data_IF_386333242373
#
_entry.id   IF_386333242373
#
_cell.length_a   1.000
_cell.length_b   1.000
_cell.length_c   1.000
_cell.angle_alpha   90.00
_cell.angle_beta   90.00
_cell.angle_gamma   90.00
#
_symmetry.space_group_name_H-M   'P 1'
#
loop_
_entity.id
_entity.type
_entity.pdbx_description
1 polymer ?
#
# COMPACT_ATOMS: atom_id res chain seq x y z
N UNK A 1 11.22 3.82 3.85
CA UNK A 1 9.71 4.26 3.18
C UNK A 1 9.02 3.48 3.17
N UNK A 2 8.00 3.61 4.30
CA UNK A 2 6.92 2.20 4.61
C UNK A 2 6.01 1.95 3.30
N UNK A 3 5.78 0.68 3.13
CA UNK A 3 4.98 0.20 1.94
C UNK A 3 3.82 0.51 1.97
N UNK A 4 3.66 0.65 3.16
CA UNK A 4 1.82 1.15 3.41
C UNK A 4 1.52 2.71 2.99
N UNK A 5 2.48 3.41 3.56
CA UNK A 5 2.09 4.44 2.79
C UNK A 5 1.56 4.80 1.37
N UNK A 6 2.18 4.02 0.42
CA UNK A 6 1.72 3.91 -1.11
C UNK A 6 -0.10 4.07 -1.37
N UNK A 7 -0.18 3.23 -0.03
CA UNK A 7 -1.54 2.39 -0.53
C UNK A 7 -3.16 3.32 -0.42
N UNK A 8 -3.53 3.61 -1.31
CA UNK A 8 -4.56 4.36 -1.41
C UNK A 8 -5.74 3.92 -0.37
N UNK A 9 -6.52 5.10 0.28
CA UNK A 9 -8.01 4.28 1.22
C UNK A 9 -8.75 4.49 0.30
N UNK A 10 -9.47 3.66 0.26
CA UNK A 10 -10.93 4.12 -0.36
C UNK A 10 -11.90 4.65 0.50
N UNK A 11 -11.68 4.88 1.70
CA UNK A 11 -12.54 4.96 2.77
C UNK A 11 -12.29 6.05 3.47
N UNK A 12 -12.85 7.02 3.66
CA UNK A 12 -12.83 8.02 5.07
C UNK A 12 -12.11 7.68 6.31
N UNK A 13 -10.88 7.94 6.67
CA UNK A 13 -10.45 7.13 7.79
C UNK A 13 -9.98 8.69 8.96
N UNK A 14 -10.34 8.34 10.09
CA UNK A 14 -9.93 9.62 10.83
C UNK A 14 -9.35 8.62 12.06
N UNK A 15 -8.27 9.19 12.75
CA UNK A 15 -7.73 9.10 13.54
C UNK A 15 -7.77 10.24 14.85
N UNK A 16 -7.54 9.63 16.21
CA UNK A 16 -7.80 11.12 17.40
C UNK A 16 -5.59 11.34 16.94
N UNK A 17 -5.86 12.55 17.45
CA UNK A 17 -4.84 13.57 16.90
C UNK A 17 -3.13 12.71 18.33
N UNK A 18 -2.15 12.40 17.35
CA UNK A 18 -1.15 11.81 18.28
C UNK A 18 -0.93 12.22 19.12
N UNK A 19 0.12 11.81 20.19
CA UNK A 19 0.56 12.46 21.46
C UNK A 19 1.54 13.67 20.89
N UNK A 20 1.69 14.45 21.03
CA UNK A 20 2.84 15.75 21.33
C UNK A 20 2.34 16.37 20.15
N UNK A 21 1.26 16.44 19.13
CA UNK A 21 0.47 16.86 18.10
C UNK A 21 -0.77 17.54 17.93
N UNK A 22 -1.54 17.59 19.46
CA UNK A 22 -2.65 17.81 19.86
C UNK A 22 -2.87 19.11 19.76
N UNK A 23 -3.69 19.65 19.07
CA UNK A 23 -3.86 21.39 19.07
C UNK A 23 -4.41 21.39 20.11
N UNK A 24 -3.73 22.58 20.80
CA UNK A 24 -4.65 23.15 22.23
C UNK A 24 -5.95 24.38 22.03
N UNK A 25 -5.96 24.43 20.88
CA UNK A 25 -7.15 25.53 20.56
C UNK A 25 -8.35 24.51 20.07
N UNK A 26 -8.05 22.84 19.92
CA UNK A 26 -9.18 22.07 19.17
C UNK A 26 -8.85 20.52 19.76
N UNK A 27 -8.69 20.56 20.98
CA UNK A 27 -8.19 18.95 21.58
C UNK A 27 -9.27 18.01 21.12
N UNK A 28 -10.33 18.10 20.77
CA UNK A 28 -11.54 17.43 20.46
C UNK A 28 -11.12 17.09 18.62
N UNK A 29 -10.33 17.84 18.03
CA UNK A 29 -10.36 17.66 16.36
C UNK A 29 -9.88 15.83 16.10
N UNK A 30 -9.89 15.43 15.06
CA UNK A 30 -9.74 14.44 14.76
C UNK A 30 -8.33 14.28 13.11
N UNK A 31 -7.83 13.60 12.80
CA UNK A 31 -6.91 13.70 11.71
C UNK A 31 -7.04 12.81 10.78
N UNK A 32 -7.78 13.34 9.63
CA UNK A 32 -8.84 12.51 8.54
C UNK A 32 -6.84 12.19 7.90
N UNK A 33 -7.00 10.57 7.77
CA UNK A 33 -5.59 9.57 7.18
C UNK A 33 -6.00 10.07 5.29
N UNK A 34 -4.89 10.81 5.01
CA UNK A 34 -4.86 10.77 3.34
C UNK A 34 -4.41 9.31 2.36
N UNK A 35 -3.48 9.02 3.62
CA UNK A 35 -2.62 7.37 3.22
C UNK A 35 -3.01 6.73 3.95
N UNK A 36 -2.61 5.05 3.79
CA UNK A 36 -2.73 3.92 4.71
C UNK A 36 -1.36 4.32 5.25
N UNK A 37 -1.81 3.86 6.74
CA UNK A 37 -0.87 3.47 8.09
C UNK A 37 -1.18 2.15 8.34
N UNK A 38 0.29 1.69 8.72
CA UNK A 38 0.63 0.64 9.93
C UNK A 38 -0.43 0.56 10.92
N UNK A 39 -0.82 -0.75 10.93
CA UNK A 39 -2.31 -1.10 11.92
C UNK A 39 -3.28 -0.77 11.74
N UNK A 40 -3.97 -0.14 10.19
CA UNK A 40 -5.34 -0.27 9.47
C UNK A 40 -5.42 -1.58 9.13
N UNK A 41 -6.36 -2.36 9.32
CA UNK A 41 -7.17 -3.26 8.73
C UNK A 41 -7.27 -3.49 7.90
N UNK A 42 -7.28 -3.15 6.52
CA UNK A 42 -7.12 -2.30 5.48
C UNK A 42 -5.64 -2.08 4.48
N UNK A 43 -4.81 -2.03 5.78
CA UNK A 43 -3.20 -1.50 4.83
C UNK A 43 -2.77 -2.05 4.03
N UNK A 44 -2.37 -3.48 4.59
CA UNK A 44 -1.85 -4.39 3.18
C UNK A 44 -2.99 -4.72 2.10
N UNK A 45 -3.63 -4.51 2.06
CA UNK A 45 -4.90 -4.53 0.98
C UNK A 45 -4.88 -3.41 0.06
N UNK A 46 -4.84 -2.28 0.72
CA UNK A 46 -4.70 -0.97 -0.01
C UNK A 46 -3.41 -0.96 -0.67
N UNK A 47 -2.03 -1.15 0.10
CA UNK A 47 -0.75 -1.63 -0.51
C UNK A 47 -0.97 -2.34 -1.46
N UNK A 48 -1.59 -3.56 -1.85
CA UNK A 48 -0.79 -4.80 -2.53
C UNK A 48 -1.72 -4.42 -3.50
N UNK A 49 -2.86 -3.67 -3.62
CA UNK A 49 -3.68 -3.09 -4.81
C UNK A 49 -3.36 -1.97 -5.74
N UNK A 50 -2.34 -1.16 -4.59
CA UNK A 50 -1.61 -0.20 -5.71
C UNK A 50 -0.44 -0.87 -6.11
N UNK A 51 0.34 -1.59 -5.55
CA UNK A 51 1.45 -2.47 -5.94
C UNK A 51 0.81 -3.14 -7.32
N UNK A 52 0.04 -3.70 -7.32
CA UNK A 52 -0.53 -4.87 -8.79
C UNK A 52 -0.76 -4.05 -9.61
N UNK A 53 -1.44 -2.59 -9.51
CA UNK A 53 -2.07 -1.54 -10.37
C UNK A 53 -0.63 -0.80 -11.31
N UNK A 54 0.51 -0.80 -10.03
CA UNK A 54 1.87 0.11 -10.56
C UNK A 54 2.62 -1.01 -11.19
N UNK A 55 2.80 -2.45 -10.94
CA UNK A 55 3.50 -3.44 -11.43
C UNK A 55 3.18 -4.08 -12.63
N UNK A 56 2.43 -3.76 -13.27
CA UNK A 56 1.71 -3.93 -14.44
C UNK A 56 1.53 -3.08 -15.13
N UNK A 57 1.54 -1.56 -14.88
CA UNK A 57 2.01 -0.73 -16.08
C UNK A 57 3.46 -0.81 -16.44
N UNK A 58 4.38 -1.47 -15.68
CA UNK A 58 5.60 -1.88 -16.09
C UNK A 58 5.89 -3.11 -16.62
N UNK A 59 5.00 -3.49 -17.21
CA UNK A 59 4.86 -4.66 -17.77
C UNK A 59 4.75 -6.00 -17.40
N UNK A 60 5.19 -6.27 -16.41
CA UNK A 60 4.40 -7.56 -15.29
C UNK A 60 3.43 -8.16 -15.64
N UNK A 61 3.23 -9.21 -15.34
CA UNK A 61 2.05 -10.14 -15.62
C UNK A 61 1.73 -10.89 -14.14
N UNK A 62 0.44 -10.79 -13.34
CA UNK A 62 0.49 -11.46 -12.10
C UNK A 62 0.07 -12.75 -12.27
N UNK A 63 1.09 -13.80 -11.60
CA UNK A 63 0.47 -15.17 -11.98
C UNK A 63 -0.79 -15.41 -11.07
N UNK A 64 -1.48 -16.11 -12.04
CA UNK A 64 -3.20 -16.86 -11.57
C UNK A 64 -3.22 -17.80 -10.29
N UNK A 65 -1.90 -19.02 -10.46
CA UNK A 65 -1.78 -19.67 -9.44
C UNK A 65 -1.06 -19.34 -8.15
N UNK A 66 -0.36 -18.43 -8.42
CA UNK A 66 0.41 -17.55 -7.08
C UNK A 66 0.45 -16.13 -7.16
N UNK A 67 -0.64 -15.56 -6.46
CA UNK A 67 -0.59 -14.24 -7.07
C UNK A 67 0.27 -13.16 -6.36
N UNK A 68 1.57 -13.51 -5.23
CA UNK A 68 2.28 -13.06 -4.77
C UNK A 68 3.63 -12.98 -6.24
N UNK A 69 3.64 -14.10 -6.91
CA UNK A 69 4.32 -13.66 -8.16
C UNK A 69 4.00 -13.04 -9.57
N UNK A 70 5.17 -11.94 -9.43
CA UNK A 70 4.67 -11.52 -11.13
C UNK A 70 6.21 -12.06 -11.61
N UNK A 71 5.33 -11.99 -13.27
CA UNK A 71 6.79 -12.35 -14.38
C UNK A 71 6.44 -11.28 -15.48
N UNK A 72 7.93 -10.57 -15.87
CA UNK A 72 7.64 -9.99 -17.17
C UNK A 72 8.49 -10.77 -18.03
N UNK A 73 8.24 -10.90 -19.67
CA UNK A 73 9.72 -11.66 -20.51
C UNK A 73 10.18 -10.57 -21.42
N UNK A 74 10.92 -10.27 -21.29
CA UNK A 74 11.72 -9.50 -22.25
C UNK A 74 12.33 -10.17 -23.46
N UNK A 75 12.55 -10.39 -24.71
CA UNK A 75 13.41 -11.33 -25.71
C UNK A 75 12.96 -12.87 -24.89
N UNK A 76 15.09 -12.86 -24.85
CA UNK A 76 15.11 -14.12 -24.07
C UNK A 76 14.93 -14.41 -22.57
N UNK A 77 15.24 -13.47 -21.82
CA UNK A 77 15.17 -12.65 -20.71
C UNK A 77 13.31 -12.98 -19.92
N UNK A 78 13.53 -13.75 -18.81
CA UNK A 78 12.32 -13.51 -18.10
C UNK A 78 13.03 -13.13 -16.28
N UNK A 79 12.09 -11.80 -16.65
CA UNK A 79 12.32 -11.67 -14.92
C UNK A 79 11.53 -12.09 -13.52
N UNK A 80 11.37 -12.52 -12.52
CA UNK A 80 10.30 -12.94 -11.65
C UNK A 80 10.23 -11.78 -10.45
N UNK A 81 9.33 -11.44 -9.97
CA UNK A 81 9.07 -10.66 -8.75
C UNK A 81 8.02 -11.48 -7.85
N UNK A 82 8.71 -11.16 -6.62
CA UNK A 82 8.10 -11.73 -5.29
C UNK A 82 7.26 -10.66 -4.55
N UNK A 83 6.40 -10.57 -4.28
CA UNK A 83 5.45 -9.66 -3.29
C UNK A 83 5.41 -10.31 -2.11
N UNK A 84 6.04 -10.57 -0.91
CA UNK A 84 5.76 -10.97 0.21
C UNK A 84 5.65 -9.36 1.43
N UNK A 85 3.73 -9.54 1.65
CA UNK A 85 3.52 -8.42 2.35
C UNK A 85 4.45 -6.71 1.88
N UNK A 86 4.70 -6.40 2.75
CA UNK A 86 5.88 -5.30 2.69
C UNK A 86 7.48 -5.31 1.69
N UNK A 87 7.68 -6.51 1.88
CA UNK A 87 8.92 -6.66 1.31
C UNK A 87 8.70 -7.13 -0.28
N UNK A 88 9.96 -6.66 -1.02
CA UNK A 88 9.50 -7.13 -2.70
C UNK A 88 11.18 -7.65 -3.24
#
# INVERSE_FOLDING_TARGET
KTAFFNGHLSEDVYMVQPDGFVDPKYPNRVCKLNKSIYGLKQASRSWNLRFDQKIKEFGFVKNEDEPCVYRKANGSTISFLILYVDDM
#
